data_IF_498178323328
#
_entry.id   IF_498178323328
#
_cell.length_a   1.000
_cell.length_b   1.000
_cell.length_c   1.000
_cell.angle_alpha   90.00
_cell.angle_beta   90.00
_cell.angle_gamma   90.00
#
_symmetry.space_group_name_H-M   'P 1'
#
loop_
_entity.id
_entity.type
_entity.pdbx_description
1 polymer ?
#
# COMPACT_ATOMS: atom_id res chain seq x y z
N UNK A 1 -24.51 11.27 -31.85
CA UNK A 1 -25.55 9.66 -32.06
C UNK A 1 -24.64 8.45 -30.98
N UNK A 2 -22.98 8.32 -31.94
CA UNK A 2 -22.49 7.46 -30.73
C UNK A 2 -22.07 7.98 -29.21
N UNK A 3 -21.55 8.84 -29.19
CA UNK A 3 -21.37 9.83 -27.69
C UNK A 3 -22.63 9.10 -26.58
N UNK A 4 -24.05 9.08 -27.20
CA UNK A 4 -25.04 9.32 -26.67
C UNK A 4 -25.37 7.98 -26.09
N UNK A 5 -25.08 6.78 -26.92
CA UNK A 5 -25.03 5.67 -27.08
C UNK A 5 -24.06 4.76 -26.06
N UNK A 6 -22.88 5.56 -26.01
CA UNK A 6 -21.80 5.33 -24.77
C UNK A 6 -22.15 5.67 -23.38
N UNK A 7 -23.11 6.89 -23.46
CA UNK A 7 -23.10 7.65 -22.13
C UNK A 7 -24.38 6.75 -21.24
N UNK A 8 -25.41 6.24 -22.69
CA UNK A 8 -26.10 5.42 -21.74
C UNK A 8 -25.96 4.01 -21.55
N UNK A 9 -24.96 3.26 -21.85
CA UNK A 9 -24.52 2.30 -21.93
C UNK A 9 -23.20 2.04 -20.63
N UNK A 10 -22.48 3.19 -20.16
CA UNK A 10 -22.29 3.61 -19.43
C UNK A 10 -22.96 3.85 -18.09
N UNK A 11 -24.18 4.66 -18.06
CA UNK A 11 -25.38 4.12 -17.27
C UNK A 11 -25.80 3.21 -16.67
N UNK A 12 -26.25 2.58 -18.15
CA UNK A 12 -26.59 1.04 -17.45
C UNK A 12 -25.69 -0.23 -16.95
N UNK A 13 -24.25 0.42 -16.91
CA UNK A 13 -23.53 -0.24 -16.56
C UNK A 13 -23.25 -0.22 -15.07
N UNK A 14 -23.21 1.45 -15.14
CA UNK A 14 -23.04 2.10 -13.37
C UNK A 14 -24.29 1.58 -12.29
N UNK A 15 -25.36 1.84 -13.06
CA UNK A 15 -26.70 0.97 -12.17
C UNK A 15 -26.66 -0.11 -11.52
N UNK A 16 -26.03 -1.20 -11.95
CA UNK A 16 -25.41 -2.13 -12.11
C UNK A 16 -24.39 -2.45 -10.95
N UNK A 17 -23.52 -1.60 -10.73
CA UNK A 17 -22.61 -1.63 -9.86
C UNK A 17 -22.63 -0.39 -8.32
N UNK A 18 -22.18 -1.05 -7.26
CA UNK A 18 -22.65 -0.53 -5.77
C UNK A 18 -22.08 1.25 -5.70
N UNK A 19 -21.23 1.67 -6.10
CA UNK A 19 -19.85 2.62 -6.15
C UNK A 19 -19.04 2.68 -7.30
N UNK A 20 -19.97 3.62 -8.72
CA UNK A 20 -19.16 4.18 -9.72
C UNK A 20 -19.52 5.41 -9.93
N UNK A 21 -18.95 6.28 -10.78
CA UNK A 21 -18.86 7.45 -10.94
C UNK A 21 -18.66 7.50 -12.76
N UNK A 22 -20.10 7.60 -13.55
CA UNK A 22 -19.57 8.12 -15.18
C UNK A 22 -18.86 9.21 -15.43
N UNK A 23 -18.03 9.47 -16.00
CA UNK A 23 -17.33 10.82 -16.00
C UNK A 23 -17.51 11.37 -17.56
N UNK A 24 -19.15 11.86 -17.65
CA UNK A 24 -19.77 12.02 -19.29
C UNK A 24 -18.88 13.66 -19.78
N UNK A 25 -17.98 14.40 -19.14
CA UNK A 25 -17.79 15.84 -19.41
C UNK A 25 -17.14 15.74 -20.77
N UNK A 26 -17.97 16.66 -21.39
CA UNK A 26 -17.43 16.61 -23.10
C UNK A 26 -15.83 17.36 -23.25
N UNK A 27 -16.00 18.27 -22.70
CA UNK A 27 -14.82 18.93 -22.50
C UNK A 27 -13.49 18.52 -22.62
N UNK A 28 -13.18 17.01 -22.12
CA UNK A 28 -11.84 16.44 -21.77
C UNK A 28 -11.76 15.35 -23.11
N UNK A 29 -10.76 14.94 -23.55
CA UNK A 29 -10.28 14.21 -23.74
C UNK A 29 -10.44 12.46 -22.61
N UNK A 30 -10.57 11.19 -23.58
CA UNK A 30 -10.61 10.29 -22.52
C UNK A 30 -9.09 9.90 -22.27
N UNK A 31 -7.81 10.46 -22.29
CA UNK A 31 -6.50 10.06 -22.53
C UNK A 31 -6.12 11.20 -21.19
N UNK A 32 -7.22 12.74 -20.68
CA UNK A 32 -7.05 13.80 -20.02
C UNK A 32 -7.72 12.61 -18.82
N UNK A 33 -9.32 12.61 -18.92
CA UNK A 33 -10.06 11.91 -18.28
C UNK A 33 -9.52 10.58 -17.11
N UNK A 34 -8.47 9.99 -18.17
CA UNK A 34 -7.90 8.14 -17.44
C UNK A 34 -6.98 9.07 -15.86
N UNK A 35 -5.99 10.02 -16.82
CA UNK A 35 -5.11 10.40 -16.16
C UNK A 35 -5.70 11.83 -14.57
N UNK A 36 -6.48 12.08 -14.93
CA UNK A 36 -7.11 12.78 -13.36
C UNK A 36 -7.93 11.96 -12.66
N UNK A 37 -8.31 10.73 -12.92
CA UNK A 37 -9.25 9.70 -11.71
C UNK A 37 -7.86 8.63 -11.89
N UNK A 38 -6.81 8.85 -11.78
CA UNK A 38 -5.72 7.88 -11.78
C UNK A 38 -5.11 8.40 -10.66
N UNK A 39 -4.89 9.99 -10.42
CA UNK A 39 -4.05 11.01 -9.34
C UNK A 39 -5.24 10.80 -8.53
N UNK A 40 -6.68 10.65 -8.58
CA UNK A 40 -7.76 10.69 -7.70
C UNK A 40 -7.52 9.29 -6.74
N UNK A 41 -6.83 8.31 -7.25
CA UNK A 41 -6.67 7.00 -7.17
C UNK A 41 -7.51 5.82 -6.91
N UNK A 42 -8.38 6.61 -8.24
CA UNK A 42 -9.66 5.29 -8.38
C UNK A 42 -9.19 4.15 -8.56
N UNK A 43 -9.50 2.62 -7.78
CA UNK A 43 -8.45 1.84 -8.09
C UNK A 43 -9.18 0.55 -9.23
N UNK A 44 -9.95 1.04 -9.88
CA UNK A 44 -10.57 0.22 -11.49
C UNK A 44 -11.04 1.19 -12.23
N UNK A 45 -10.95 1.78 -13.13
CA UNK A 45 -11.22 2.41 -14.20
C UNK A 45 -12.32 1.74 -15.47
N UNK A 46 -13.22 1.65 -15.66
CA UNK A 46 -13.98 0.83 -16.68
C UNK A 46 -13.89 1.70 -18.05
N UNK A 47 -13.11 1.35 -19.10
CA UNK A 47 -13.28 1.47 -20.70
C UNK A 47 -14.52 1.65 -21.41
N UNK A 48 -15.46 1.94 -22.00
CA UNK A 48 -16.41 1.49 -22.93
C UNK A 48 -16.35 2.32 -24.20
N UNK A 49 -16.19 1.91 -24.80
CA UNK A 49 -15.86 2.39 -26.58
C UNK A 49 -16.78 2.15 -27.37
N UNK A 50 -16.87 2.58 -28.74
CA UNK A 50 -17.84 2.12 -30.07
C UNK A 50 -17.41 0.65 -29.56
N UNK A 51 -16.37 -0.16 -30.14
CA UNK A 51 -16.29 -1.32 -29.89
C UNK A 51 -16.70 -2.07 -28.96
N UNK A 52 -15.99 -1.93 -27.42
CA UNK A 52 -16.79 -2.61 -26.19
C UNK A 52 -18.09 -2.99 -26.68
N UNK A 53 -18.63 -2.16 -27.36
CA UNK A 53 -20.46 -2.13 -27.35
C UNK A 53 -20.99 -2.93 -28.34
N UNK A 54 -20.49 -2.71 -29.93
CA UNK A 54 -20.49 -3.47 -30.52
C UNK A 54 -20.11 -5.02 -30.34
N UNK A 55 -18.99 -5.38 -29.41
CA UNK A 55 -18.37 -6.84 -29.33
C UNK A 55 -19.06 -7.27 -27.86
N UNK A 56 -20.02 -6.01 -26.89
CA UNK A 56 -20.47 -6.82 -25.69
C UNK A 56 -19.42 -6.92 -24.68
N UNK A 57 -18.34 -6.56 -24.89
CA UNK A 57 -17.80 -6.62 -23.63
C UNK A 57 -17.25 -4.94 -22.99
N UNK A 58 -16.41 -5.09 -21.81
CA UNK A 58 -15.65 -4.00 -21.62
C UNK A 58 -14.46 -3.90 -21.22
N UNK A 59 -13.73 -2.90 -21.02
CA UNK A 59 -12.02 -3.08 -20.25
C UNK A 59 -12.16 -2.75 -18.88
N UNK A 60 -11.61 -3.33 -18.36
CA UNK A 60 -11.47 -2.87 -16.69
C UNK A 60 -10.13 -2.56 -17.15
N UNK A 61 -9.07 -1.21 -16.12
CA UNK A 61 -8.11 -0.80 -15.81
C UNK A 61 -7.08 -0.79 -14.56
N UNK A 62 -7.21 -1.63 -13.81
CA UNK A 62 -6.41 -1.37 -12.98
C UNK A 62 -5.54 -0.31 -12.03
N UNK A 63 -5.82 0.15 -11.30
CA UNK A 63 -4.65 1.84 -10.76
C UNK A 63 -3.51 0.90 -10.67
N UNK A 64 -3.52 -0.06 -9.29
CA UNK A 64 -2.49 -0.51 -8.30
C UNK A 64 -0.99 -0.87 -9.35
N UNK A 65 -1.68 -1.76 -10.58
CA UNK A 65 -0.32 -2.09 -11.52
C UNK A 65 -0.85 -1.99 -13.26
N UNK A 66 -1.58 -0.98 -13.66
CA UNK A 66 -1.98 -1.17 -14.87
C UNK A 66 -2.74 -1.77 -15.64
N UNK A 67 -3.15 -2.95 -15.27
CA UNK A 67 -3.31 -4.50 -15.54
C UNK A 67 -4.77 -4.45 -16.73
N UNK A 68 -4.51 -4.59 -17.97
CA UNK A 68 -5.94 -3.99 -18.64
C UNK A 68 -6.73 -6.19 -18.98
N UNK A 69 -7.90 -5.76 -18.38
CA UNK A 69 -9.09 -7.28 -18.31
C UNK A 69 -10.08 -6.95 -19.12
N UNK A 70 -9.92 -7.45 -20.52
CA UNK A 70 -11.31 -7.70 -21.00
C UNK A 70 -12.45 -8.34 -20.49
N UNK A 71 -13.79 -7.70 -20.38
CA UNK A 71 -14.57 -8.79 -19.46
C UNK A 71 -16.24 -8.46 -20.73
N UNK A 72 -16.51 -9.95 -20.61
CA UNK A 72 -17.84 -9.88 -21.62
C UNK A 72 -19.10 -8.50 -20.16
N UNK A 73 -20.15 -7.90 -21.13
CA UNK A 73 -20.22 -7.12 -20.08
C UNK A 73 -21.77 -7.91 -19.13
N UNK A 74 -21.78 -8.88 -19.40
CA UNK A 74 -22.66 -9.71 -18.77
C UNK A 74 -22.33 -10.35 -17.36
N UNK A 75 -21.34 -10.19 -17.31
CA UNK A 75 -19.93 -10.30 -15.89
C UNK A 75 -19.56 -9.73 -15.21
N UNK A 76 -19.71 -7.91 -15.72
CA UNK A 76 -19.15 -6.97 -15.24
C UNK A 76 -18.91 -7.26 -13.90
N UNK A 77 -20.23 -7.08 -13.23
CA UNK A 77 -20.85 -6.68 -11.70
C UNK A 77 -20.14 -7.90 -10.95
N UNK A 78 -19.90 -9.00 -11.06
CA UNK A 78 -18.73 -10.17 -10.53
C UNK A 78 -17.11 -9.73 -11.04
N UNK A 79 -17.03 -9.49 -11.89
CA UNK A 79 -15.63 -9.59 -12.08
C UNK A 79 -15.07 -7.91 -11.96
N UNK A 80 -15.75 -7.00 -11.27
CA UNK A 80 -15.50 -5.65 -10.61
C UNK A 80 -15.13 -6.41 -9.14
N UNK A 81 -16.25 -6.92 -8.84
CA UNK A 81 -16.39 -7.18 -7.22
C UNK A 81 -14.49 -8.22 -7.20
N UNK A 82 -14.47 -9.52 -7.66
CA UNK A 82 -13.29 -10.14 -7.63
C UNK A 82 -12.34 -9.19 -7.69
N UNK A 83 -12.18 -8.52 -8.49
CA UNK A 83 -11.30 -7.94 -9.12
C UNK A 83 -10.43 -6.39 -7.85
N UNK A 84 -11.48 -5.37 -7.17
CA UNK A 84 -11.47 -4.97 -6.11
C UNK A 84 -10.75 -5.81 -4.86
N UNK A 85 -11.50 -6.92 -4.49
CA UNK A 85 -10.93 -7.67 -3.35
C UNK A 85 -9.28 -7.88 -4.13
N UNK A 86 -9.15 -8.15 -5.14
CA UNK A 86 -7.68 -8.49 -5.39
C UNK A 86 -6.84 -7.33 -5.31
N UNK A 87 -7.29 -5.91 -5.95
CA UNK A 87 -6.60 -4.98 -5.41
C UNK A 87 -6.00 -4.73 -3.96
N UNK A 88 -7.38 -4.94 -3.16
CA UNK A 88 -7.41 -4.59 -1.97
C UNK A 88 -6.03 -5.55 -1.27
N UNK A 89 -6.27 -7.20 -1.59
CA UNK A 89 -5.08 -8.16 -1.15
C UNK A 89 -4.04 -7.44 -1.62
N UNK A 90 -3.41 -7.26 -2.45
CA UNK A 90 -2.63 -6.95 -3.38
C UNK A 90 -1.48 -5.71 -2.82
N UNK A 91 -2.60 -4.39 -2.75
CA UNK A 91 -1.99 -3.49 -1.61
C UNK A 91 -1.68 -3.49 -0.51
N UNK A 92 -1.91 -4.53 0.02
CA UNK A 92 -1.86 -4.91 1.70
C UNK A 92 -0.55 -6.18 2.04
N UNK A 93 -0.89 -7.00 1.14
CA UNK A 93 0.76 -7.72 1.09
C UNK A 93 2.15 -7.03 0.42
N UNK A 94 1.68 -5.76 -0.84
CA UNK A 94 2.78 -5.53 -0.80
C UNK A 94 3.19 -4.16 -0.10
N UNK A 95 2.52 -3.62 0.85
CA UNK A 95 2.88 -3.04 2.29
C UNK A 95 3.66 -3.76 2.92
N UNK A 96 3.07 -5.16 3.84
CA UNK A 96 3.69 -5.80 4.38
C UNK A 96 5.13 -6.26 3.87
N UNK A 97 5.15 -7.05 2.51
CA UNK A 97 6.22 -6.90 2.07
C UNK A 97 7.48 -5.97 2.66
N UNK A 98 6.91 -4.75 2.11
CA UNK A 98 7.75 -3.40 2.14
C UNK A 98 8.39 -2.87 3.55
N UNK A 99 7.00 -3.61 4.22
CA UNK A 99 7.36 -3.28 6.13
C UNK A 99 8.38 -4.13 6.66
N UNK A 100 8.32 -5.48 5.77
CA UNK A 100 9.22 -6.40 6.35
C UNK A 100 10.76 -6.23 5.67
N UNK A 101 11.13 -6.01 4.42
CA UNK A 101 11.89 -5.48 4.25
C UNK A 101 12.51 -4.07 4.14
N UNK A 102 12.35 -3.47 4.97
CA UNK A 102 12.59 -2.24 5.85
C UNK A 102 12.51 -2.60 7.02
N UNK A 103 12.32 -3.61 7.83
CA UNK A 103 12.51 -4.30 8.80
C UNK A 103 13.66 -4.80 9.28
N UNK A 104 14.83 -4.21 10.11
CA UNK A 104 16.20 -4.69 10.02
C UNK A 104 17.05 -4.88 11.58
N UNK A 105 16.97 -6.79 12.06
CA UNK A 105 17.44 -6.42 13.38
C UNK A 105 18.84 -6.59 13.72
N UNK A 106 19.28 -6.07 14.69
CA UNK A 106 20.53 -5.76 14.75
C UNK A 106 20.90 -6.32 16.60
N UNK A 107 22.12 -6.09 16.41
CA UNK A 107 22.58 -6.71 18.18
C UNK A 107 23.69 -5.52 18.65
N UNK A 108 24.35 -4.89 17.37
CA UNK A 108 25.50 -3.81 17.40
C UNK A 108 25.15 -2.34 17.57
N UNK A 109 25.59 -1.97 18.14
CA UNK A 109 25.04 0.16 18.63
C UNK A 109 25.53 0.34 17.26
N UNK A 110 27.12 -0.20 16.99
CA UNK A 110 27.81 0.54 15.54
C UNK A 110 27.22 0.49 13.79
N UNK A 111 26.85 -1.02 14.23
CA UNK A 111 25.43 -1.24 13.08
C UNK A 111 23.81 -0.71 13.02
N UNK A 112 23.84 -0.77 14.17
CA UNK A 112 22.32 0.04 14.75
C UNK A 112 22.53 1.44 14.08
N UNK A 113 23.71 2.52 14.24
CA UNK A 113 24.04 3.57 13.32
C UNK A 113 24.15 3.35 12.11
N UNK A 114 24.63 2.49 11.52
CA UNK A 114 25.18 2.66 10.22
C UNK A 114 23.54 2.47 9.42
N UNK A 115 22.52 1.19 9.72
CA UNK A 115 21.70 1.18 9.52
C UNK A 115 20.69 2.53 9.08
N UNK A 116 21.18 3.24 10.58
CA UNK A 116 19.44 4.57 10.84
C UNK A 116 20.62 5.53 9.70
N UNK A 117 21.85 5.61 9.25
CA UNK A 117 22.27 6.52 8.51
C UNK A 117 21.80 6.19 6.51
N UNK A 118 22.61 4.96 6.34
CA UNK A 118 22.27 4.50 4.59
C UNK A 118 21.50 4.08 4.27
N UNK A 119 20.02 3.39 5.80
CA UNK A 119 19.31 2.47 4.76
C UNK A 119 17.86 2.95 5.38
N UNK A 120 18.00 3.77 6.72
CA UNK A 120 16.61 4.04 7.46
C UNK A 120 16.01 2.95 7.74
N UNK A 121 14.36 3.56 7.70
CA UNK A 121 13.15 2.02 8.14
C UNK A 121 13.20 1.92 9.56
N UNK A 122 12.47 0.70 9.93
CA UNK A 122 12.84 0.22 11.26
C UNK A 122 14.18 -0.55 11.43
N UNK A 123 14.39 -0.83 12.87
CA UNK A 123 15.75 -1.81 13.12
C UNK A 123 14.79 -1.90 14.86
N UNK A 124 14.63 -3.38 14.83
CA UNK A 124 14.41 -4.61 15.70
C UNK A 124 15.97 -4.58 16.48
N UNK A 125 15.98 -4.51 17.78
CA UNK A 125 17.11 -4.22 18.53
C UNK A 125 16.33 -4.42 19.90
N UNK A 126 17.11 -5.43 20.64
CA UNK A 126 17.39 -5.57 21.95
C UNK A 126 17.31 -4.44 23.14
N UNK A 127 16.57 -4.61 23.90
CA UNK A 127 16.49 -2.93 25.34
C UNK A 127 16.39 -3.73 26.39
N UNK A 128 16.96 -3.03 27.57
CA UNK A 128 16.72 -3.79 28.44
C UNK A 128 15.90 -3.14 29.78
N UNK A 129 14.84 -2.38 28.91
CA UNK A 129 13.68 -2.01 29.64
C UNK A 129 14.06 -0.18 30.37
N UNK A 130 15.31 0.52 30.09
CA UNK A 130 15.54 1.26 30.82
C UNK A 130 15.70 2.59 30.51
N UNK A 131 14.66 3.55 30.74
CA UNK A 131 14.59 4.89 29.36
C UNK A 131 15.51 5.51 29.42
N UNK A 132 16.90 5.60 30.33
CA UNK A 132 18.15 6.42 30.47
C UNK A 132 18.54 5.54 29.08
N UNK A 133 18.65 4.16 28.65
CA UNK A 133 19.21 3.69 27.22
C UNK A 133 18.19 4.37 26.10
N UNK A 134 16.82 4.60 26.10
CA UNK A 134 16.23 5.05 25.03
C UNK A 134 16.44 6.40 25.01
N UNK A 135 16.78 7.17 26.15
CA UNK A 135 17.17 8.78 25.83
C UNK A 135 18.46 8.77 25.58
N UNK A 136 19.23 8.02 25.90
CA UNK A 136 20.94 8.07 25.17
C UNK A 136 20.59 7.81 23.78
N UNK A 137 20.41 6.87 23.31
CA UNK A 137 19.55 6.28 21.92
C UNK A 137 19.47 7.64 21.22
N UNK A 138 18.07 8.26 21.23
CA UNK A 138 17.19 8.95 21.00
C UNK A 138 18.30 10.54 20.74
N UNK A 139 19.73 10.94 21.77
CA UNK A 139 19.86 12.23 21.93
C UNK A 139 21.37 11.58 20.96
N UNK A 140 22.12 10.54 20.96
CA UNK A 140 22.68 9.96 19.70
C UNK A 140 22.35 9.96 18.09
N UNK A 141 21.44 9.66 18.02
CA UNK A 141 20.74 9.55 16.41
C UNK A 141 19.51 9.61 16.22
N UNK A 142 18.88 10.46 17.19
CA UNK A 142 17.01 10.94 16.76
C UNK A 142 16.37 9.96 16.73
N UNK A 143 16.50 8.09 17.01
CA UNK A 143 15.79 7.52 16.67
C UNK A 143 15.01 7.24 18.21
N UNK A 144 13.54 6.32 18.18
CA UNK A 144 12.99 6.15 19.17
C UNK A 144 12.59 4.54 19.17
N UNK A 145 12.09 4.57 20.17
CA UNK A 145 10.77 3.42 20.42
C UNK A 145 10.25 3.90 19.71
N UNK A 146 9.82 2.50 18.87
CA UNK A 146 8.49 3.19 18.40
C UNK A 146 6.96 2.28 18.97
N UNK A 147 7.61 0.77 19.12
CA UNK A 147 7.06 -0.05 20.01
C UNK A 147 7.49 -1.03 20.33
N UNK A 148 7.19 -1.76 20.98
CA UNK A 148 7.32 -3.35 21.87
C UNK A 148 6.34 -3.74 21.15
N UNK A 149 6.71 -5.02 19.98
CA UNK A 149 6.02 -6.10 19.49
C UNK A 149 5.48 -7.39 20.10
N UNK A 150 4.33 -7.51 20.50
CA UNK A 150 3.52 -8.37 20.72
C UNK A 150 3.99 -10.09 20.34
N UNK A 151 4.30 -10.25 18.73
CA UNK A 151 4.86 -11.27 18.59
C UNK A 151 6.38 -11.61 18.48
N UNK A 152 7.29 -10.25 18.91
CA UNK A 152 8.23 -11.08 19.24
C UNK A 152 8.76 -11.62 21.03
N UNK A 153 8.90 -13.19 21.09
CA UNK A 153 9.55 -13.49 22.02
C UNK A 153 10.69 -12.98 22.60
N UNK A 154 11.05 -13.42 23.74
CA UNK A 154 11.67 -12.66 25.08
C UNK A 154 13.06 -12.31 24.21
N UNK A 155 14.15 -12.09 23.92
CA UNK A 155 15.56 -11.38 23.32
C UNK A 155 16.47 -12.81 23.97
N UNK A 156 16.20 -13.73 24.53
CA UNK A 156 16.59 -14.98 24.99
C UNK A 156 18.59 -14.87 25.10
N UNK A 157 19.24 -14.87 26.08
CA UNK A 157 20.48 -14.28 26.31
C UNK A 157 20.94 -13.26 25.36
N UNK A 158 20.41 -12.46 25.29
CA UNK A 158 20.95 -11.11 24.31
C UNK A 158 20.60 -10.02 24.81
N UNK A 159 21.63 -9.16 24.79
CA UNK A 159 22.32 -7.75 25.85
C UNK A 159 21.90 -6.48 24.99
N UNK A 160 21.10 -5.38 25.65
CA UNK A 160 20.99 -4.10 25.41
C UNK A 160 22.14 -3.60 24.43
N UNK A 161 21.53 -3.51 23.23
CA UNK A 161 22.29 -2.44 21.91
C UNK A 161 23.15 -1.51 23.03
N UNK A 162 22.63 -1.03 24.15
CA UNK A 162 22.96 0.34 24.42
C UNK A 162 24.59 -0.01 25.35
N UNK A 163 23.53 -0.62 26.49
CA UNK A 163 24.45 -0.79 27.56
C UNK A 163 24.97 -1.99 28.43
N UNK A 164 24.84 -3.32 27.35
CA UNK A 164 25.20 -4.35 27.60
C UNK A 164 24.44 -5.28 28.36
N UNK A 165 23.75 -4.74 29.13
CA UNK A 165 23.27 -5.39 30.68
C UNK A 165 22.33 -6.73 29.60
N UNK A 166 21.58 -7.43 30.38
CA UNK A 166 20.49 -8.18 29.52
C UNK A 166 19.09 -7.77 29.49
N UNK A 167 19.18 -7.81 28.46
CA UNK A 167 18.07 -7.03 27.51
C UNK A 167 16.11 -8.11 27.83
N UNK A 168 15.58 -6.87 28.28
CA UNK A 168 14.10 -7.34 28.19
C UNK A 168 13.49 -7.72 27.07
N UNK A 169 13.42 -6.44 26.50
CA UNK A 169 12.21 -6.65 25.57
C UNK A 169 13.02 -6.29 23.84
N UNK A 170 12.50 -7.52 22.96
CA UNK A 170 12.95 -6.72 21.40
C UNK A 170 11.96 -5.84 21.15
N UNK A 171 12.73 -4.26 20.71
CA UNK A 171 12.03 -3.21 20.16
C UNK A 171 11.92 -2.66 18.78
N UNK A 172 11.38 -2.31 18.34
CA UNK A 172 11.72 -1.57 16.99
C UNK A 172 11.90 -0.25 16.81
N UNK A 173 13.22 0.34 16.60
CA UNK A 173 13.54 1.67 16.51
C UNK A 173 13.37 2.54 15.39
N UNK A 174 12.59 3.63 15.01
CA UNK A 174 13.04 4.56 14.10
C UNK A 174 13.39 5.80 14.13
N UNK A 175 13.42 6.38 13.06
CA UNK A 175 13.87 8.10 13.45
C UNK A 175 12.02 8.34 12.87
N UNK A 176 11.41 9.51 13.84
CA UNK A 176 10.06 9.89 13.51
C UNK A 176 9.87 10.90 13.09
N UNK A 177 9.15 11.01 11.73
CA UNK A 177 8.48 12.30 11.24
C UNK A 177 8.42 13.71 12.38
#
# INVERSE_FOLDING_TARGET
EQMKRILEKAGEISSRLEDSTVDDRENYTPGWKFNEWELKGVPLRIEIGPKEIEENYVTLVRRDNQKRITVAQSKVEEKVKEILQKIQRNLLENARDFLEKNTRETESYEEFKEILEKKGGFIKAPWCGKTSCEEKIKNETTAKITNIPFKYNEPQEKNCIKCGEKAKYWVNFAKSY
#
